data_IF_461754266983
#
_entry.id   IF_461754266983
#
_cell.length_a   1.000
_cell.length_b   1.000
_cell.length_c   1.000
_cell.angle_alpha   90.00
_cell.angle_beta   90.00
_cell.angle_gamma   90.00
#
_symmetry.space_group_name_H-M   'P 1'
#
loop_
_entity.id
_entity.type
_entity.pdbx_description
1 polymer ?
#
# COMPACT_ATOMS: atom_id res chain seq x y z
N UNK A 1 -18.89 -8.77 -2.72
CA UNK A 1 -18.39 -8.52 -1.82
C UNK A 1 -16.44 -8.55 -2.25
N UNK A 2 -16.03 -7.82 -1.55
CA UNK A 2 -14.47 -6.91 -2.01
C UNK A 2 -13.39 -8.30 -2.27
N UNK A 3 -13.73 -9.24 -1.53
CA UNK A 3 -12.67 -10.47 -1.64
C UNK A 3 -13.03 -11.11 -3.06
N UNK A 4 -13.97 -10.82 -3.58
CA UNK A 4 -14.26 -11.50 -5.12
C UNK A 4 -14.16 -10.54 -5.89
N UNK A 5 -14.17 -9.16 -5.92
CA UNK A 5 -13.61 -8.57 -6.84
C UNK A 5 -11.89 -8.56 -6.79
N UNK A 6 -11.51 -8.70 -5.83
CA UNK A 6 -9.46 -8.56 -5.72
C UNK A 6 -9.03 -9.71 -6.83
N UNK A 7 -9.93 -11.30 -6.41
CA UNK A 7 -9.27 -12.38 -6.71
C UNK A 7 -10.10 -12.35 -8.41
N UNK A 8 -11.10 -11.76 -8.79
CA UNK A 8 -11.35 -11.16 -10.21
C UNK A 8 -10.30 -10.09 -11.01
N UNK A 9 -10.04 -9.15 -9.87
CA UNK A 9 -9.23 -7.78 -11.05
C UNK A 9 -7.44 -8.31 -10.68
N UNK A 10 -7.05 -7.75 -11.83
CA UNK A 10 -5.17 -8.02 -11.97
C UNK A 10 -4.75 -6.95 -10.81
N UNK A 11 -3.78 -7.51 -10.69
CA UNK A 11 -2.62 -6.86 -9.07
C UNK A 11 -1.49 -6.06 -10.13
N UNK A 12 -0.97 -7.32 -11.02
CA UNK A 12 -0.04 -6.92 -11.64
C UNK A 12 -0.02 -7.56 -12.97
N UNK A 13 0.58 -6.40 -14.07
CA UNK A 13 0.32 -7.08 -15.45
C UNK A 13 1.32 -7.99 -15.71
N UNK A 14 2.68 -8.15 -15.60
CA UNK A 14 3.30 -9.28 -15.14
C UNK A 14 2.87 -10.56 -14.13
N UNK A 15 3.01 -12.16 -15.22
CA UNK A 15 2.47 -12.79 -15.01
C UNK A 15 0.96 -12.94 -14.53
N UNK A 16 0.05 -11.85 -14.67
CA UNK A 16 -1.26 -11.65 -14.77
C UNK A 16 -1.94 -11.99 -13.20
N UNK A 17 -0.72 -11.50 -12.08
CA UNK A 17 -1.25 -12.04 -10.71
C UNK A 17 -2.51 -11.34 -10.58
N UNK A 18 -3.29 -11.86 -9.48
CA UNK A 18 -4.29 -11.07 -9.29
C UNK A 18 -4.30 -10.17 -7.78
N UNK A 19 -4.90 -9.25 -8.10
CA UNK A 19 -5.23 -8.36 -6.93
C UNK A 19 -5.54 -8.76 -4.97
N UNK A 20 -5.69 -9.97 -5.29
CA UNK A 20 -5.96 -10.99 -4.20
C UNK A 20 -4.33 -11.43 -3.70
N UNK A 21 -3.85 -11.95 -4.89
CA UNK A 21 -2.48 -12.76 -4.37
C UNK A 21 -1.58 -11.60 -4.31
N UNK A 22 -1.17 -10.40 -4.97
CA UNK A 22 -0.11 -9.50 -4.89
C UNK A 22 -0.80 -8.52 -3.62
N UNK A 23 -1.69 -8.61 -2.49
CA UNK A 23 -2.26 -7.75 -1.63
C UNK A 23 -2.05 -8.82 -0.50
N UNK A 24 -2.08 -10.49 -0.56
CA UNK A 24 -1.84 -11.33 0.36
C UNK A 24 -0.23 -11.40 0.58
N UNK A 25 0.57 -11.46 -0.76
CA UNK A 25 2.24 -11.38 -0.86
C UNK A 25 2.44 -9.77 -0.07
N UNK A 26 2.07 -8.73 -0.22
CA UNK A 26 2.38 -7.84 0.09
C UNK A 26 2.05 -7.67 2.07
N UNK A 27 1.12 -8.77 2.26
CA UNK A 27 0.74 -8.98 4.39
C UNK A 27 1.59 -9.67 4.21
N UNK A 28 2.32 -11.20 4.00
CA UNK A 28 3.04 -11.56 4.03
C UNK A 28 4.45 -11.02 4.43
N UNK A 29 5.07 -10.29 3.61
CA UNK A 29 6.14 -9.02 3.61
C UNK A 29 6.35 -8.06 4.68
N UNK A 30 5.28 -7.68 5.32
CA UNK A 30 4.54 -6.95 5.85
C UNK A 30 4.96 -7.27 7.40
N UNK A 31 4.31 -8.67 7.85
CA UNK A 31 4.45 -9.77 8.82
C UNK A 31 6.14 -10.04 9.27
N UNK A 32 6.71 -9.73 8.18
CA UNK A 32 8.25 -10.63 8.01
C UNK A 32 9.09 -9.34 8.54
N UNK A 33 8.29 -8.17 8.03
CA UNK A 33 9.07 -6.76 8.14
C UNK A 33 8.92 -6.24 9.96
N UNK A 34 7.97 -6.61 10.52
CA UNK A 34 7.35 -6.14 11.32
C UNK A 34 7.78 -7.19 12.53
N UNK A 35 8.40 -8.29 12.22
CA UNK A 35 8.99 -9.22 12.74
C UNK A 35 10.54 -8.83 13.23
N UNK A 36 10.94 -8.00 12.35
CA UNK A 36 12.16 -7.75 11.45
C UNK A 36 12.40 -6.44 12.92
N UNK A 37 11.30 -5.51 13.27
CA UNK A 37 11.03 -4.50 13.93
C UNK A 37 11.07 -5.04 15.33
N UNK A 38 10.51 -6.36 15.79
CA UNK A 38 10.53 -6.49 17.22
C UNK A 38 9.01 -6.20 17.75
N UNK A 39 8.02 -5.87 16.50
CA UNK A 39 6.56 -5.84 16.28
C UNK A 39 5.53 -6.87 16.74
N UNK A 40 4.95 -6.89 18.36
CA UNK A 40 4.16 -7.40 18.35
C UNK A 40 2.71 -7.45 18.01
N UNK A 41 1.71 -8.54 17.83
CA UNK A 41 0.60 -8.09 18.00
C UNK A 41 -0.19 -7.30 18.44
N UNK A 42 -0.47 -6.61 17.95
CA UNK A 42 -1.89 -5.76 18.80
C UNK A 42 -2.12 -4.21 17.81
N UNK A 43 -2.76 -3.26 18.17
CA UNK A 43 -3.71 -2.34 17.38
C UNK A 43 -2.68 -1.37 16.76
N UNK A 44 -1.41 -1.55 16.57
CA UNK A 44 -0.78 -0.87 15.84
C UNK A 44 -0.22 -2.07 14.37
N UNK A 45 0.13 -2.91 14.38
CA UNK A 45 0.22 -3.89 13.75
C UNK A 45 -1.12 -4.12 13.23
N UNK A 46 -1.89 -4.36 13.92
CA UNK A 46 -3.48 -4.66 12.88
C UNK A 46 -4.00 -3.21 12.26
N UNK A 47 -3.40 -2.17 12.59
CA UNK A 47 -4.17 -1.24 11.51
C UNK A 47 -3.32 -1.23 10.27
N UNK A 48 -1.81 -1.63 10.33
CA UNK A 48 -0.68 -1.95 9.12
C UNK A 48 -0.71 -2.68 8.57
N UNK A 49 -1.29 -3.88 8.83
CA UNK A 49 -1.98 -5.67 7.93
C UNK A 49 -3.03 -4.86 7.77
N UNK A 50 -3.65 -4.43 8.31
CA UNK A 50 -5.30 -4.09 7.58
C UNK A 50 -4.82 -3.06 5.91
N UNK A 51 -4.54 -1.99 6.52
CA UNK A 51 -3.45 -0.71 5.45
C UNK A 51 -3.22 -1.52 4.52
N UNK A 52 -2.12 -2.62 4.31
CA UNK A 52 -1.72 -3.00 3.81
C UNK A 52 -2.64 -3.77 2.75
N UNK A 53 -3.36 -5.21 3.36
CA UNK A 53 -4.07 -5.82 2.76
C UNK A 53 -5.29 -4.59 1.56
N UNK A 54 -5.28 -3.63 2.12
CA UNK A 54 -6.43 -2.35 1.46
C UNK A 54 -5.34 -1.80 0.16
N UNK A 55 -4.51 -1.48 0.74
CA UNK A 55 -3.12 -0.23 -0.21
C UNK A 55 -3.87 -0.06 -1.42
N UNK A 56 -4.03 -1.33 -2.51
CA UNK A 56 -4.06 -1.53 -3.84
C UNK A 56 -5.54 -1.65 -3.87
N UNK A 57 -6.73 -1.13 -3.01
CA UNK A 57 -8.20 -1.28 -3.38
C UNK A 57 -8.39 -0.22 -4.54
N UNK A 58 -7.87 0.97 -4.81
CA UNK A 58 -8.23 1.69 -6.22
C UNK A 58 -7.69 1.29 -7.84
N UNK A 59 -7.02 -0.16 -7.54
CA UNK A 59 -6.32 -0.98 -8.60
C UNK A 59 -8.10 -1.00 -9.25
N UNK A 60 -9.37 -1.47 -8.38
CA UNK A 60 -10.66 -1.63 -8.92
C UNK A 60 -11.42 -1.05 -9.57
N UNK A 61 -10.92 0.74 -9.95
CA UNK A 61 -10.82 1.10 -10.92
C UNK A 61 -10.95 0.78 -11.91
N UNK A 62 -11.84 1.04 -13.28
CA UNK A 62 -12.05 0.07 -14.59
C UNK A 62 -10.95 0.67 -15.35
N UNK A 63 -10.75 2.42 -15.22
CA UNK A 63 -9.68 2.62 -16.28
C UNK A 63 -8.20 2.05 -15.77
N UNK A 64 -8.06 1.84 -14.56
CA UNK A 64 -6.54 1.70 -13.77
C UNK A 64 -6.70 -0.17 -14.59
N UNK A 65 -7.77 -1.00 -14.48
CA UNK A 65 -7.78 -2.29 -14.72
C UNK A 65 -7.65 -2.53 -16.34
N UNK A 66 -8.12 -1.71 -17.04
CA UNK A 66 -7.96 -1.86 -18.68
C UNK A 66 -6.22 -1.35 -18.77
N UNK A 67 -5.58 0.05 -18.32
CA UNK A 67 -4.21 -0.28 -18.08
C UNK A 67 -3.69 -1.38 -18.13
N UNK A 68 -4.26 -1.96 -17.25
CA UNK A 68 -3.38 -3.47 -16.60
C UNK A 68 -3.23 -4.61 -17.82
N UNK A 69 -4.72 -4.40 -18.27
CA UNK A 69 -5.11 -5.32 -19.05
C UNK A 69 -4.52 -4.80 -20.41
N UNK A 70 -4.08 -4.06 -21.11
CA UNK A 70 -3.54 -3.55 -22.17
C UNK A 70 -2.09 -4.46 -22.15
N UNK A 71 -1.67 -3.91 -20.98
CA UNK A 71 -0.12 -4.09 -20.49
C UNK A 71 0.21 -5.37 -20.62
N UNK A 72 -1.00 -6.00 -20.08
CA UNK A 72 -0.55 -8.35 -19.80
C UNK A 72 -0.54 -8.69 -20.85
N UNK A 73 -1.31 -7.49 -21.75
CA UNK A 73 -1.68 -8.37 -23.75
C UNK A 73 -0.52 -7.88 -24.62
N UNK A 74 0.14 -6.79 -24.03
CA UNK A 74 1.52 -6.36 -25.44
C UNK A 74 0.37 -5.15 -25.74
N UNK A 75 -0.42 -4.73 -25.66
CA UNK A 75 -1.55 -3.87 -26.27
C UNK A 75 -1.13 -2.32 -25.94
N UNK A 76 -1.27 -1.28 -26.58
CA UNK A 76 -0.88 0.02 -26.44
C UNK A 76 -2.09 0.71 -25.65
N UNK A 77 -1.30 1.18 -24.56
CA UNK A 77 -1.93 1.39 -23.18
C UNK A 77 -3.13 2.82 -23.17
N UNK A 78 -4.08 2.71 -23.04
CA UNK A 78 -4.92 3.70 -23.00
C UNK A 78 -4.33 5.56 -22.71
N UNK A 79 -4.99 5.95 -23.72
CA UNK A 79 -4.11 7.50 -23.79
C UNK A 79 -4.73 8.02 -22.25
N UNK A 80 -5.61 8.06 -21.51
CA UNK A 80 -5.71 8.71 -19.99
C UNK A 80 -5.24 7.66 -19.28
N UNK A 81 -4.05 7.92 -18.65
CA UNK A 81 -3.13 6.91 -17.63
C UNK A 81 -4.01 8.02 -16.05
N UNK A 82 -4.30 6.46 -14.87
CA UNK A 82 -4.81 7.23 -13.32
C UNK A 82 -3.65 6.19 -12.46
N UNK A 83 -3.83 6.83 -11.70
CA UNK A 83 -3.00 6.59 -10.35
C UNK A 83 -4.36 5.80 -9.95
N UNK A 84 -4.02 4.71 -9.15
CA UNK A 84 -5.00 3.95 -8.38
C UNK A 84 -5.22 4.42 -6.85
N UNK A 85 -4.07 4.67 -6.45
CA UNK A 85 -4.02 5.78 -5.13
C UNK A 85 -5.05 7.27 -5.34
N UNK A 86 -4.84 7.46 -6.68
CA UNK A 86 -6.29 8.34 -6.50
C UNK A 86 -7.60 7.93 -6.70
N UNK A 87 -7.98 6.78 -7.04
CA UNK A 87 -9.19 6.31 -6.94
C UNK A 87 -9.67 5.50 -5.57
N UNK A 88 -8.68 5.50 -4.68
CA UNK A 88 -8.99 4.90 -3.25
C UNK A 88 -10.50 5.09 -3.01
N UNK A 89 -11.33 7.08 -2.93
CA UNK A 89 -12.17 6.60 -2.45
C UNK A 89 -13.47 7.00 -3.84
N UNK A 90 -13.10 6.52 -4.66
CA UNK A 90 -13.57 6.56 -5.87
C UNK A 90 -15.03 5.41 -5.89
N UNK A 91 -15.84 5.50 -6.85
CA UNK A 91 -17.30 4.37 -6.67
C UNK A 91 -17.72 3.34 -5.11
N UNK A 92 -17.97 2.43 -4.89
CA UNK A 92 -18.24 1.84 -4.25
C UNK A 92 -16.87 1.43 -2.89
N UNK A 93 -15.82 1.03 -3.19
CA UNK A 93 -14.46 1.23 -3.01
C UNK A 93 -14.30 1.47 -0.93
N UNK A 94 -14.57 2.18 -0.36
CA UNK A 94 -14.66 2.85 0.70
C UNK A 94 -15.87 1.59 1.44
N UNK A 95 -16.85 1.86 0.81
CA UNK A 95 -18.39 0.95 1.42
C UNK A 95 -17.72 -0.52 1.59
N UNK A 96 -17.49 -1.45 0.37
CA UNK A 96 -16.80 -2.27 0.33
C UNK A 96 -15.85 -2.93 1.38
N UNK A 97 -14.72 -1.90 1.43
CA UNK A 97 -13.37 -2.37 2.80
C UNK A 97 -14.94 -2.30 3.93
N UNK A 98 -15.11 -1.05 4.37
CA UNK A 98 -15.98 -1.16 5.75
C UNK A 98 -16.75 -2.40 5.82
N UNK A 99 -17.78 -2.67 4.73
CA UNK A 99 -18.47 -4.60 4.81
C UNK A 99 -18.00 -5.49 4.60
N UNK A 100 -16.56 -5.46 4.25
CA UNK A 100 -15.80 -6.73 4.06
C UNK A 100 -14.87 -6.32 5.64
N UNK A 101 -14.73 -6.20 6.39
CA UNK A 101 -13.90 -6.09 7.29
C UNK A 101 -13.64 -7.58 7.65
N UNK A 102 -14.65 -8.13 8.74
CA UNK A 102 -14.78 -9.25 8.52
C UNK A 102 -14.06 -10.56 8.02
N UNK A 103 -14.75 -10.46 6.21
CA UNK A 103 -14.29 -11.26 5.64
C UNK A 103 -12.82 -11.13 5.21
N UNK A 104 -12.04 -9.97 5.72
CA UNK A 104 -10.95 -9.85 5.24
C UNK A 104 -10.09 -10.80 6.48
N UNK A 105 -10.57 -10.02 8.07
CA UNK A 105 -9.72 -10.97 8.97
C UNK A 105 -9.86 -11.84 8.80
N UNK A 106 -11.07 -12.70 8.21
CA UNK A 106 -10.75 -14.54 7.63
C UNK A 106 -9.65 -14.36 6.61
N UNK A 107 -9.82 -14.01 5.84
CA UNK A 107 -8.63 -14.17 4.86
C UNK A 107 -7.44 -13.99 5.57
N UNK A 108 -7.09 -13.26 6.13
CA UNK A 108 -6.08 -12.57 6.52
C UNK A 108 -5.38 -14.24 7.50
N UNK A 109 -6.44 -14.30 8.59
CA UNK A 109 -6.13 -15.95 9.28
C UNK A 109 -5.97 -17.10 8.53
N UNK A 110 -6.62 -17.28 7.56
CA UNK A 110 -6.81 -18.59 7.12
C UNK A 110 -4.93 -18.31 5.75
N UNK A 111 -4.93 -17.47 5.33
CA UNK A 111 -3.61 -17.42 4.15
C UNK A 111 -2.46 -16.94 4.44
N UNK A 112 -2.67 -16.25 6.07
CA UNK A 112 -1.09 -15.57 6.62
C UNK A 112 -1.30 -16.05 7.76
N UNK A 113 -2.42 -17.02 8.69
CA UNK A 113 -1.97 -16.90 10.04
C UNK A 113 -2.22 -16.04 10.99
N UNK A 114 -2.43 -14.24 10.24
CA UNK A 114 -2.40 -13.51 11.62
C UNK A 114 -4.25 -12.97 11.47
N UNK A 115 -4.50 -13.25 13.14
CA UNK A 115 -5.48 -13.03 13.44
C UNK A 115 -5.90 -11.73 13.96
N UNK A 116 -5.98 -11.03 13.01
CA UNK A 116 -6.39 -9.30 12.77
C UNK A 116 -7.73 -9.08 14.20
N UNK A 117 -7.88 -8.37 14.95
CA UNK A 117 -8.44 -7.66 15.78
C UNK A 117 -9.68 -6.80 15.68
N UNK A 118 -10.89 -6.72 15.00
CA UNK A 118 -11.53 -5.59 14.69
C UNK A 118 -12.08 -4.71 15.33
N UNK A 119 -11.76 -4.80 16.91
CA UNK A 119 -11.77 -3.90 17.56
C UNK A 119 -10.70 -2.28 17.54
N UNK A 120 -9.46 -3.12 16.71
CA UNK A 120 -8.53 -1.60 16.86
C UNK A 120 -8.70 -1.70 15.29
N UNK A 121 -9.80 -1.85 14.72
CA UNK A 121 -10.00 -0.89 13.22
C UNK A 121 -10.84 0.26 13.40
N UNK A 122 -10.89 0.90 14.45
CA UNK A 122 -12.50 2.00 14.87
C UNK A 122 -12.24 2.95 13.16
N UNK A 123 -13.33 3.65 13.61
CA UNK A 123 -13.50 4.78 12.46
C UNK A 123 -12.19 5.61 12.56
N UNK A 124 -11.65 6.12 13.81
CA UNK A 124 -10.73 6.75 13.93
C UNK A 124 -9.04 6.17 12.92
N UNK A 125 -8.85 4.88 13.39
CA UNK A 125 -8.28 3.96 13.06
C UNK A 125 -8.29 3.82 10.97
N UNK A 126 -9.30 4.14 10.98
CA UNK A 126 -9.65 4.01 9.12
C UNK A 126 -9.22 4.97 8.65
N UNK A 127 -9.37 6.28 9.37
CA UNK A 127 -8.39 7.33 8.38
C UNK A 127 -6.71 7.32 8.44
N UNK A 128 -5.99 6.74 8.95
CA UNK A 128 -4.73 5.97 8.89
C UNK A 128 -4.84 4.77 7.86
N UNK A 129 -5.64 3.98 8.18
CA UNK A 129 -5.60 2.92 7.04
C UNK A 129 -5.65 3.69 5.56
N UNK A 130 -5.98 4.33 5.67
CA UNK A 130 -6.77 5.32 4.09
C UNK A 130 -5.27 5.84 3.82
N UNK A 131 -5.28 6.78 4.86
CA UNK A 131 -3.74 7.38 4.27
C UNK A 131 -2.29 6.65 3.97
N UNK A 132 -2.46 5.89 4.84
CA UNK A 132 -1.65 4.99 3.98
C UNK A 132 -1.98 4.35 2.37
N UNK A 133 -3.04 3.35 2.67
CA UNK A 133 -3.56 3.42 1.13
C UNK A 133 -3.03 4.42 0.01
N UNK A 134 -3.75 5.58 0.50
CA UNK A 134 -3.85 6.48 -0.48
C UNK A 134 -1.80 7.20 -0.60
N UNK A 135 -0.95 7.27 0.45
CA UNK A 135 0.10 7.68 0.35
C UNK A 135 1.34 6.33 0.37
N UNK A 136 1.29 5.26 -0.31
CA UNK A 136 2.31 4.30 -0.11
C UNK A 136 3.38 4.29 -1.57
N UNK A 137 2.80 5.17 -2.62
CA UNK A 137 3.54 5.70 -3.31
C UNK A 137 4.31 6.73 -3.25
N UNK A 138 4.61 7.60 -2.21
CA UNK A 138 4.93 9.40 -1.71
C UNK A 138 4.25 10.63 -2.31
N UNK A 139 3.10 10.10 -3.51
CA UNK A 139 2.66 11.01 -3.73
C UNK A 139 1.44 12.21 -3.81
N UNK A 140 1.01 10.84 -2.63
CA UNK A 140 -0.64 11.77 -2.01
C UNK A 140 -0.40 12.05 -0.75
N UNK A 141 -1.59 12.93 -0.32
CA UNK A 141 -2.37 12.45 0.86
C UNK A 141 -3.53 12.92 1.17
N UNK A 142 -4.00 11.83 2.60
CA UNK A 142 -5.92 12.36 2.90
C UNK A 142 -5.70 13.87 2.92
N UNK A 143 -6.55 14.77 3.05
CA UNK A 143 -7.23 16.08 3.51
C UNK A 143 -8.76 15.37 3.87
N UNK A 144 -9.05 16.00 4.67
CA UNK A 144 -10.09 16.32 5.16
C UNK A 144 -11.18 17.44 5.04
N UNK A 145 -12.17 17.54 4.09
CA UNK A 145 -13.05 18.74 4.15
C UNK A 145 -14.99 18.36 4.18
N UNK A 146 -15.32 19.54 4.83
CA UNK A 146 -17.09 19.77 4.79
C UNK A 146 -17.55 19.77 3.67
N UNK A 147 -18.54 19.18 2.90
CA UNK A 147 -19.06 19.28 2.06
C UNK A 147 -20.23 20.28 2.26
N UNK A 148 -20.75 21.04 1.39
CA UNK A 148 -21.74 21.45 1.31
C UNK A 148 -23.28 21.55 2.50
N UNK A 149 -23.47 20.02 2.71
CA UNK A 149 -24.31 19.83 3.82
C UNK A 149 -23.59 19.29 5.35
N UNK A 150 -22.02 19.79 5.43
CA UNK A 150 -21.35 20.16 6.81
C UNK A 150 -21.33 18.65 6.75
N UNK A 151 -21.28 17.42 6.17
CA UNK A 151 -20.40 15.81 6.16
C UNK A 151 -19.29 15.98 5.82
N UNK A 152 -17.98 15.44 6.60
CA UNK A 152 -16.68 15.59 6.36
C UNK A 152 -16.29 14.62 4.84
N UNK A 153 -15.59 14.28 4.39
CA UNK A 153 -15.16 13.93 3.22
C UNK A 153 -13.86 13.78 3.53
N UNK A 154 -12.97 12.60 3.20
CA UNK A 154 -11.58 12.41 2.35
C UNK A 154 -11.56 13.00 1.35
N UNK A 155 -10.53 14.07 0.91
CA UNK A 155 -10.07 14.07 -0.74
C UNK A 155 -8.47 13.72 -0.77
N UNK A 156 -8.00 13.28 -1.70
CA UNK A 156 -7.36 12.91 -2.19
C UNK A 156 -6.45 13.97 -2.72
N UNK A 157 -5.12 14.58 -2.32
CA UNK A 157 -4.39 15.36 -2.81
C UNK A 157 -3.09 15.52 -3.09
N UNK A 158 -2.23 16.00 -4.32
CA UNK A 158 -0.90 15.56 -4.26
C UNK A 158 0.24 16.64 -3.46
N UNK A 159 -0.09 17.93 -3.89
CA UNK A 159 0.49 19.38 -2.98
C UNK A 159 0.36 19.29 -1.36
N UNK A 160 0.92 18.87 -0.48
CA UNK A 160 1.77 18.48 1.11
C UNK A 160 1.45 20.26 1.35
N UNK A 161 2.79 21.01 0.16
CA UNK A 161 2.74 22.41 0.98
C UNK A 161 1.60 23.12 0.34
N UNK A 162 0.78 22.81 -0.40
CA UNK A 162 -0.67 24.02 -1.09
C UNK A 162 -1.35 23.99 0.41
N UNK A 163 -1.65 25.17 0.30
CA UNK A 163 -3.02 25.58 1.63
C UNK A 163 -4.09 25.28 0.83
N UNK A 164 -5.09 24.95 1.38
CA UNK A 164 -6.67 24.86 1.12
C UNK A 164 -7.77 25.33 2.17
N UNK A 165 -8.29 25.93 1.58
CA UNK A 165 -9.25 27.21 2.62
C UNK A 165 -10.26 26.36 3.66
N UNK A 166 -10.32 25.46 2.92
CA UNK A 166 -11.56 24.47 3.61
C UNK A 166 -10.91 23.13 4.09
N UNK A 167 -9.62 23.11 4.14
CA UNK A 167 -9.47 21.61 4.78
C UNK A 167 -9.10 22.08 6.31
N UNK A 168 -10.21 20.79 6.83
CA UNK A 168 -10.35 21.04 8.79
C UNK A 168 -8.88 20.49 8.91
N UNK A 169 -8.54 18.94 8.45
CA UNK A 169 -7.41 18.40 8.57
C UNK A 169 -6.33 17.45 7.18
N UNK A 170 -5.65 17.26 7.63
CA UNK A 170 -4.89 16.40 6.55
C UNK A 170 -4.38 15.09 7.25
N UNK A 171 -3.96 14.29 6.66
CA UNK A 171 -3.09 12.95 7.46
C UNK A 171 -1.77 12.42 6.15
N UNK A 172 -0.91 12.95 6.29
CA UNK A 172 0.46 12.80 4.68
C UNK A 172 1.51 11.73 5.48
N UNK A 173 2.16 11.39 4.70
CA UNK A 173 3.04 10.32 4.97
C UNK A 173 3.85 11.11 5.87
N UNK A 174 4.17 11.86 6.05
CA UNK A 174 5.52 12.26 6.86
C UNK A 174 4.86 11.67 8.42
N UNK A 175 3.33 12.48 8.63
CA UNK A 175 2.72 12.11 9.85
C UNK A 175 2.70 10.56 10.24
N UNK A 176 2.39 9.64 8.97
CA UNK A 176 2.41 8.14 9.38
C UNK A 176 3.78 7.82 9.77
N UNK A 177 4.89 8.20 8.64
CA UNK A 177 6.24 8.03 9.42
C UNK A 177 6.81 8.08 10.51
N UNK A 178 6.40 9.47 11.26
CA UNK A 178 6.42 9.47 12.91
C UNK A 178 5.62 9.00 14.10
N UNK A 179 4.26 8.51 13.16
CA UNK A 179 3.28 8.51 14.15
C UNK A 179 3.40 6.74 14.63
N UNK A 180 3.76 5.62 13.54
CA UNK A 180 3.90 4.23 12.94
C UNK A 180 5.37 4.06 13.51
N UNK A 181 6.65 4.91 13.45
CA UNK A 181 8.26 4.63 13.90
C UNK A 181 8.43 3.30 14.41
N UNK A 182 8.76 2.68 14.11
CA UNK A 182 10.03 2.96 13.06
C UNK A 182 8.67 1.81 11.72
N UNK A 183 8.15 1.18 11.46
CA UNK A 183 6.48 1.07 10.93
C UNK A 183 6.31 1.81 10.17
N UNK A 184 6.26 3.27 10.21
CA UNK A 184 5.59 3.76 9.06
C UNK A 184 5.62 3.73 7.82
N UNK A 185 7.03 3.15 7.21
CA UNK A 185 7.02 2.78 5.69
C UNK A 185 6.59 1.78 5.29
N UNK A 186 5.96 1.08 6.76
CA UNK A 186 5.91 -0.47 6.23
C UNK A 186 4.77 -0.98 4.95
N UNK A 187 3.92 -0.29 4.53
CA UNK A 187 2.80 -0.50 3.56
C UNK A 187 4.10 -0.38 2.12
N UNK A 188 4.63 0.34 2.33
CA UNK A 188 5.78 0.58 0.82
C UNK A 188 6.72 0.18 0.60
N UNK A 189 7.04 -0.32 1.96
CA UNK A 189 8.41 -1.54 1.79
C UNK A 189 7.82 -2.82 1.54
N UNK A 190 6.71 -2.90 2.19
CA UNK A 190 5.68 -4.40 1.86
C UNK A 190 5.29 -4.72 0.07
N UNK A 191 4.75 -3.35 -0.51
CA UNK A 191 4.50 -3.51 -1.65
C UNK A 191 5.43 -3.37 -2.77
N UNK A 192 6.47 -3.03 -2.15
CA UNK A 192 8.08 -2.96 -3.31
C UNK A 192 8.80 -4.37 -2.96
N UNK A 193 9.13 -4.98 -1.93
CA UNK A 193 9.46 -6.09 -1.94
C UNK A 193 8.52 -7.36 -3.01
N UNK A 194 7.03 -7.21 -2.54
CA UNK A 194 6.43 -7.94 -2.98
C UNK A 194 6.42 -8.08 -4.45
N UNK A 195 6.34 -6.52 -5.07
CA UNK A 195 6.97 -6.36 -6.34
C UNK A 195 7.62 -6.98 -7.09
N UNK A 196 8.88 -6.45 -6.03
CA UNK A 196 10.10 -7.31 -6.90
C UNK A 196 10.35 -8.36 -6.75
N UNK A 197 10.01 -8.75 -5.95
CA UNK A 197 10.05 -10.15 -6.35
C UNK A 197 9.34 -11.13 -7.10
N UNK A 198 7.89 -11.16 -7.40
CA UNK A 198 6.98 -11.69 -8.43
C UNK A 198 7.59 -10.85 -9.76
N UNK A 199 8.45 -9.78 -10.01
CA UNK A 199 8.79 -9.35 -11.48
C UNK A 199 10.25 -10.44 -11.42
N UNK A 200 10.86 -10.37 -10.33
CA UNK A 200 12.35 -11.15 -10.96
C UNK A 200 11.86 -12.45 -10.73
N UNK A 201 11.27 -13.22 -10.07
CA UNK A 201 10.72 -14.03 -10.50
C UNK A 201 11.21 -15.13 -8.43
N UNK A 202 11.82 -14.09 -7.93
CA UNK A 202 12.45 -14.50 -6.55
C UNK A 202 11.46 -14.98 -5.46
N UNK A 203 12.20 -15.64 -4.53
CA UNK A 203 11.71 -16.16 -3.34
C UNK A 203 11.76 -15.02 -2.14
N UNK A 204 10.36 -14.38 -1.60
CA UNK A 204 10.29 -13.92 0.15
C UNK A 204 11.10 -14.84 1.10
N UNK A 205 11.26 -16.07 1.17
CA UNK A 205 11.93 -16.53 1.93
C UNK A 205 13.51 -16.59 1.76
N UNK A 206 14.06 -16.73 0.53
CA UNK A 206 15.29 -16.34 -0.06
C UNK A 206 15.39 -15.01 0.33
N UNK A 207 14.97 -14.25 -0.06
CA UNK A 207 15.09 -12.55 0.24
C UNK A 207 15.35 -12.30 1.91
N UNK A 208 14.30 -12.71 2.87
CA UNK A 208 14.46 -12.70 3.81
C UNK A 208 15.65 -13.37 4.82
N UNK A 209 16.13 -14.51 4.45
CA UNK A 209 16.96 -15.65 4.96
C UNK A 209 18.29 -14.87 5.30
N UNK A 210 19.13 -13.70 4.42
CA UNK A 210 20.06 -12.56 4.57
C UNK A 210 19.63 -11.73 5.34
N UNK A 211 19.04 -11.09 6.14
CA UNK A 211 18.06 -10.36 6.50
C UNK A 211 18.08 -10.43 8.29
N UNK A 212 19.00 -9.71 9.48
CA UNK A 212 18.40 -10.33 11.07
C UNK A 212 17.93 -9.18 11.43
N UNK A 213 18.17 -7.74 10.87
CA UNK A 213 17.27 -6.86 11.26
C UNK A 213 16.64 -5.85 10.11
N UNK A 214 15.98 -5.10 10.87
CA UNK A 214 15.24 -3.90 10.25
C UNK A 214 16.50 -2.77 9.44
N UNK A 215 17.26 -2.64 10.23
CA UNK A 215 18.60 -1.82 9.67
C UNK A 215 18.94 -2.20 8.06
N UNK A 216 19.11 -4.12 8.38
CA UNK A 216 19.92 -4.46 7.27
C UNK A 216 19.09 -5.02 6.01
N UNK A 217 17.95 -4.61 6.53
CA UNK A 217 16.62 -4.77 5.23
C UNK A 217 16.74 -3.28 4.44
N UNK A 218 17.11 -2.58 5.40
CA UNK A 218 17.06 -1.12 4.34
C UNK A 218 18.16 -1.08 3.88
N UNK A 219 19.45 -1.17 4.28
CA UNK A 219 20.41 -1.31 3.50
C UNK A 219 20.55 -2.17 2.26
N UNK A 220 20.25 -2.77 2.52
CA UNK A 220 19.93 -4.20 1.32
C UNK A 220 18.98 -3.73 0.30
N UNK A 221 17.77 -2.71 0.68
CA UNK A 221 16.87 -2.09 -0.42
C UNK A 221 17.65 -0.80 -0.97
N UNK A 222 18.42 -0.39 -0.32
CA UNK A 222 18.65 1.05 -0.64
C UNK A 222 20.07 0.65 -1.68
N UNK A 223 20.91 -0.72 -1.43
CA UNK A 223 21.70 -0.87 -1.91
C UNK A 223 21.46 -1.38 -3.88
N UNK A 224 19.95 -2.04 -4.01
CA UNK A 224 19.29 -2.60 -4.78
C UNK A 224 18.60 -1.79 -5.61
N UNK A 225 18.52 -0.60 -5.16
CA UNK A 225 17.39 0.01 -5.42
C UNK A 225 17.51 0.74 -6.83
N UNK A 226 18.32 0.68 -7.35
CA UNK A 226 18.43 1.23 -8.70
C UNK A 226 17.97 -0.21 -9.74
N UNK A 227 18.54 -1.21 -9.53
CA UNK A 227 18.00 -2.66 -10.23
C UNK A 227 16.85 -2.77 -9.79
N UNK A 228 15.62 -2.38 -8.71
CA UNK A 228 14.43 -2.32 -8.12
C UNK A 228 13.69 -1.08 -9.21
N UNK A 229 14.04 -0.42 -8.89
CA UNK A 229 13.54 0.36 -10.10
C UNK A 229 13.54 0.55 -11.58
N UNK A 230 15.12 -0.30 -12.04
CA UNK A 230 14.99 -0.58 -13.26
C UNK A 230 14.23 -1.61 -13.94
N UNK A 231 13.58 -2.39 -12.96
CA UNK A 231 12.62 -3.45 -13.10
C UNK A 231 11.64 -3.13 -13.49
N UNK A 232 10.95 -2.15 -11.97
CA UNK A 232 9.66 -1.42 -11.92
C UNK A 232 9.55 -0.55 -13.42
N UNK A 233 10.19 0.14 -13.92
CA UNK A 233 10.28 0.81 -15.56
C UNK A 233 9.71 0.35 -16.42
N UNK A 234 9.49 -1.25 -16.75
CA UNK A 234 9.27 -1.82 -17.73
C UNK A 234 7.28 -1.67 -17.69
N UNK A 235 7.32 -0.82 -16.43
CA UNK A 235 5.38 -0.84 -16.66
C UNK A 235 4.79 0.65 -16.16
N UNK A 236 6.25 1.23 -15.42
CA UNK A 236 5.82 2.86 -14.94
C UNK A 236 7.17 3.59 -15.19
N UNK A 237 7.44 3.86 -16.08
CA UNK A 237 8.51 4.64 -16.64
C UNK A 237 9.02 5.75 -15.99
N UNK A 238 8.40 6.14 -14.88
CA UNK A 238 8.75 7.70 -13.63
C UNK A 238 10.04 6.86 -12.88
N UNK A 239 10.76 7.67 -12.96
CA UNK A 239 11.70 7.83 -11.68
C UNK A 239 10.92 8.04 -10.36
N UNK A 240 11.43 7.20 -9.61
CA UNK A 240 10.68 7.33 -8.15
C UNK A 240 11.61 7.84 -7.46
N UNK A 241 12.51 8.08 -7.24
CA UNK A 241 13.95 8.60 -6.36
C UNK A 241 13.54 7.61 -5.65
N UNK A 242 13.86 5.92 -5.36
CA UNK A 242 13.39 4.93 -4.82
C UNK A 242 14.46 5.00 -3.62
N UNK A 243 15.77 5.01 -4.17
CA UNK A 243 17.21 5.04 -3.07
C UNK A 243 16.82 6.16 -1.90
N UNK A 244 16.37 7.38 -2.19
CA UNK A 244 16.06 8.42 -1.77
C UNK A 244 14.69 8.51 -1.32
N UNK A 245 13.56 7.70 -0.91
CA UNK A 245 12.76 7.35 -0.02
C UNK A 245 12.92 6.30 0.60
N UNK A 246 13.82 5.35 0.55
CA UNK A 246 14.42 4.05 1.23
C UNK A 246 15.13 4.90 2.64
N UNK A 247 16.00 5.81 2.30
CA UNK A 247 16.50 6.53 2.99
C UNK A 247 15.90 7.56 3.97
N UNK A 248 14.70 8.14 3.34
CA UNK A 248 14.01 8.65 4.44
C UNK A 248 13.39 7.73 5.22
N UNK A 249 12.81 6.68 4.92
CA UNK A 249 12.41 5.25 5.61
C UNK A 249 13.21 4.58 6.53
N UNK A 250 14.18 4.67 6.30
CA UNK A 250 15.26 4.41 6.76
C UNK A 250 15.85 5.11 7.87
N UNK A 251 15.35 6.42 8.03
CA UNK A 251 15.60 7.80 9.05
C UNK A 251 15.13 7.52 10.63
N UNK A 252 15.99 7.21 11.07
CA UNK A 252 15.44 6.66 12.82
C UNK A 252 15.23 5.41 13.56
N UNK A 253 15.77 4.50 11.81
CA UNK A 253 16.15 2.87 12.27
C UNK A 253 17.85 3.40 12.52
N UNK A 254 18.09 2.93 14.07
CA UNK A 254 19.59 2.84 14.50
C UNK A 254 19.49 2.20 15.84
#
# INVERSE_FOLDING_TARGET
>A
MLIGRYKAALGKSTGRQSLYDHSLSCVDVALRVARLAGEEAGPRLDQLIFATFVHDVGKLDPAFQAMLEAAASGRPLPEKRVKHEASTFDYDHPRLVEECKEAIREELRGACGYNLELKHITERAMDHVWAFAVTHHGLFYVSYERDKSGTLRPLIRRQWTSFYPREERRITLVDLLFEYHPLGGLVIIADLIASYCHEGGKDYAEFFSKVRSLGQLMEQLIDQAEEIESSLRCYDPRDYSLRETLKLLAGGIQ
#
